data_IF_073332583813
#
_entry.id   IF_073332583813
#
_cell.length_a   1.000
_cell.length_b   1.000
_cell.length_c   1.000
_cell.angle_alpha   90.00
_cell.angle_beta   90.00
_cell.angle_gamma   90.00
#
_symmetry.space_group_name_H-M   'P 1'
#
loop_
_entity.id
_entity.type
_entity.pdbx_description
1 polymer ?
#
# COMPACT_ATOMS: atom_id res chain seq x y z
N UNK A 1 -36.21 4.24 66.46
CA UNK A 1 -36.42 3.98 64.93
C UNK A 1 -35.00 4.28 64.05
N UNK A 2 -33.87 4.09 64.10
CA UNK A 2 -33.09 4.05 63.73
C UNK A 2 -32.75 3.68 62.27
N UNK A 3 -32.67 4.31 61.42
CA UNK A 3 -32.35 4.15 60.08
C UNK A 3 -31.08 3.93 59.40
N UNK A 4 -31.00 2.52 58.44
CA UNK A 4 -30.20 2.46 58.07
C UNK A 4 -29.59 2.66 56.93
N UNK A 5 -28.69 3.83 56.77
CA UNK A 5 -28.18 4.50 55.24
C UNK A 5 -27.47 3.36 54.26
N UNK A 6 -28.00 2.85 53.35
CA UNK A 6 -27.13 2.12 52.43
C UNK A 6 -26.48 2.63 51.52
N UNK A 7 -25.30 2.86 51.88
CA UNK A 7 -24.46 3.51 50.86
C UNK A 7 -24.09 2.99 49.59
N UNK A 8 -24.42 2.80 48.49
CA UNK A 8 -24.35 1.88 47.30
C UNK A 8 -22.53 2.75 46.87
N UNK A 9 -21.74 1.69 47.08
CA UNK A 9 -20.59 1.74 46.24
C UNK A 9 -20.70 1.53 44.92
N UNK A 10 -20.82 2.70 43.90
CA UNK A 10 -20.18 2.45 42.23
C UNK A 10 -18.94 2.23 42.10
N UNK A 11 -18.28 1.06 41.83
CA UNK A 11 -16.92 0.74 41.44
C UNK A 11 -16.98 1.30 39.80
N UNK A 12 -16.26 2.44 39.67
CA UNK A 12 -16.29 2.77 37.93
C UNK A 12 -14.84 1.72 38.08
N UNK A 13 -14.99 1.15 37.00
CA UNK A 13 -14.37 0.35 36.05
C UNK A 13 -13.61 1.04 35.42
N UNK A 14 -12.11 1.74 35.33
CA UNK A 14 -11.20 2.11 34.19
C UNK A 14 -10.88 1.09 33.67
N UNK A 15 -11.35 1.09 32.34
CA UNK A 15 -11.31 0.35 31.21
C UNK A 15 -9.79 0.68 31.04
N UNK A 16 -8.89 0.21 31.40
CA UNK A 16 -6.70 0.89 30.44
C UNK A 16 -6.57 0.21 29.13
N UNK A 17 -7.23 1.04 28.03
CA UNK A 17 -6.61 0.62 26.78
C UNK A 17 -5.39 0.48 26.59
N UNK A 18 -4.68 -0.11 25.87
CA UNK A 18 -3.48 -0.23 25.91
C UNK A 18 -3.46 -0.54 24.17
N UNK A 19 -3.12 0.66 23.93
CA UNK A 19 -2.83 0.22 22.41
C UNK A 19 -2.04 -1.38 22.26
N UNK A 20 -3.09 -2.12 21.41
CA UNK A 20 -1.72 -3.26 20.08
C UNK A 20 -0.65 -2.61 19.71
N UNK A 21 0.59 -3.02 19.33
CA UNK A 21 1.39 -2.41 18.65
C UNK A 21 1.21 -3.65 17.36
N UNK A 22 1.15 -3.11 16.23
CA UNK A 22 0.56 -3.95 14.93
C UNK A 22 2.02 -4.43 14.72
N UNK A 23 2.08 -5.70 13.86
CA UNK A 23 2.93 -6.25 13.39
C UNK A 23 2.78 -5.79 12.00
N UNK A 24 4.24 -5.51 11.53
CA UNK A 24 3.69 -4.65 9.74
C UNK A 24 2.78 -5.81 8.70
N UNK A 25 2.27 -5.01 8.24
CA UNK A 25 1.41 -6.65 7.51
C UNK A 25 1.76 -6.31 5.96
N UNK A 26 1.75 -7.89 5.23
CA UNK A 26 2.06 -7.76 3.86
C UNK A 26 0.78 -6.92 2.69
N UNK A 27 -0.56 -6.49 3.51
CA UNK A 27 -1.25 -5.43 2.44
C UNK A 27 -1.20 -4.23 3.64
N UNK A 28 -1.30 -3.13 2.79
CA UNK A 28 -1.64 -2.01 3.31
C UNK A 28 -2.67 -1.69 4.04
N UNK A 29 -3.06 -0.75 5.09
CA UNK A 29 -4.44 -0.27 6.01
C UNK A 29 -5.04 0.48 4.79
N UNK A 30 -5.92 -0.03 4.48
CA UNK A 30 -7.05 0.35 3.19
C UNK A 30 -7.61 1.58 3.72
N UNK A 31 -7.02 1.92 5.25
CA UNK A 31 -8.07 3.51 5.85
C UNK A 31 -6.94 4.61 5.77
N UNK A 32 -5.62 4.25 5.61
CA UNK A 32 -4.27 5.11 5.35
C UNK A 32 -4.26 5.21 3.91
N UNK A 33 -3.78 3.71 2.89
CA UNK A 33 -3.63 3.55 1.99
C UNK A 33 -4.18 3.16 0.99
N UNK A 34 -5.58 3.43 0.59
CA UNK A 34 -6.45 2.92 -0.11
C UNK A 34 -5.95 2.38 -1.72
N UNK A 35 -4.96 3.63 -2.01
CA UNK A 35 -4.82 3.46 -3.39
C UNK A 35 -4.85 4.63 -4.18
N UNK A 36 -4.20 5.57 -4.53
CA UNK A 36 -4.64 6.64 -5.96
C UNK A 36 -3.88 6.87 -6.84
N UNK A 37 -4.92 7.25 -8.20
CA UNK A 37 -4.55 6.88 -9.35
C UNK A 37 -4.00 8.56 -9.83
N UNK A 38 -3.21 8.49 -10.55
CA UNK A 38 -2.35 9.55 -11.34
C UNK A 38 -3.62 10.26 -12.75
N UNK A 39 -4.82 11.40 -12.64
CA UNK A 39 -5.23 11.47 -13.81
C UNK A 39 -5.31 11.81 -15.21
N UNK A 40 -3.38 12.13 -14.85
CA UNK A 40 -3.40 12.11 -16.22
C UNK A 40 -2.74 11.15 -17.11
N UNK A 41 -3.18 9.93 -16.43
CA UNK A 41 -2.69 8.40 -16.93
C UNK A 41 -4.00 7.73 -17.25
N UNK A 42 -4.82 7.71 -18.60
CA UNK A 42 -5.86 7.24 -19.23
C UNK A 42 -5.41 6.07 -19.58
N UNK A 43 -6.47 4.91 -20.11
CA UNK A 43 -6.62 3.97 -20.90
C UNK A 43 -6.72 4.60 -22.91
N UNK A 44 -6.76 5.60 -22.89
CA UNK A 44 -6.56 6.31 -24.31
C UNK A 44 -4.83 6.60 -24.45
N UNK A 45 -4.43 6.87 -23.41
CA UNK A 45 -2.81 7.90 -23.95
C UNK A 45 -1.78 6.77 -22.76
N UNK A 46 -1.90 5.51 -23.05
CA UNK A 46 -1.12 4.47 -22.08
C UNK A 46 0.39 4.62 -22.95
N UNK A 47 0.23 4.48 -24.06
CA UNK A 47 1.24 4.32 -25.16
C UNK A 47 1.89 5.99 -25.16
N UNK A 48 1.52 7.14 -24.34
CA UNK A 48 2.35 7.91 -24.25
C UNK A 48 2.42 8.46 -23.29
N UNK A 49 2.31 7.51 -21.73
CA UNK A 49 2.85 7.75 -20.86
C UNK A 49 3.03 6.27 -20.12
N UNK A 50 2.94 5.58 -19.49
CA UNK A 50 2.80 4.13 -18.54
C UNK A 50 3.95 3.51 -19.78
N UNK A 51 3.24 3.71 -21.00
CA UNK A 51 4.12 2.20 -21.52
C UNK A 51 5.43 3.14 -22.31
N UNK A 52 5.97 3.93 -22.33
CA UNK A 52 6.77 4.70 -23.18
C UNK A 52 7.95 4.68 -21.69
N UNK A 53 8.94 4.17 -22.47
CA UNK A 53 10.40 3.86 -21.53
C UNK A 53 10.95 5.00 -20.70
N UNK A 54 11.41 5.00 -19.69
CA UNK A 54 11.24 6.02 -18.59
C UNK A 54 10.30 6.94 -17.77
N UNK A 55 8.94 6.75 -18.40
CA UNK A 55 7.88 7.49 -18.07
C UNK A 55 7.89 7.72 -16.51
N UNK A 56 8.17 6.48 -15.86
CA UNK A 56 8.14 6.30 -14.57
C UNK A 56 9.12 7.24 -13.81
N UNK A 57 10.55 7.08 -13.89
CA UNK A 57 11.26 8.33 -13.73
C UNK A 57 11.48 9.85 -13.77
N UNK A 58 10.40 9.65 -14.76
CA UNK A 58 9.95 11.54 -14.83
C UNK A 58 8.89 11.82 -13.64
N UNK A 59 8.27 11.04 -13.22
CA UNK A 59 7.11 11.59 -12.32
C UNK A 59 7.41 11.01 -11.20
N UNK A 60 8.45 9.63 -11.07
CA UNK A 60 8.68 9.30 -9.28
C UNK A 60 9.12 10.58 -8.34
N UNK A 61 8.62 10.68 -7.18
CA UNK A 61 9.25 11.28 -6.35
C UNK A 61 10.28 11.92 -5.72
N UNK A 62 11.21 12.42 -5.75
CA UNK A 62 12.77 12.34 -4.80
C UNK A 62 12.80 11.13 -3.61
N UNK A 63 13.99 11.38 -3.13
CA UNK A 63 14.00 9.93 -2.02
C UNK A 63 14.12 10.82 -0.88
N UNK A 64 14.61 12.01 -0.79
CA UNK A 64 14.01 12.86 0.33
C UNK A 64 12.28 13.07 1.09
N UNK A 65 12.02 13.17 -0.02
CA UNK A 65 10.35 13.34 0.40
C UNK A 65 9.18 11.66 0.56
N UNK A 66 10.01 10.63 -0.27
CA UNK A 66 9.85 9.22 0.22
C UNK A 66 10.21 8.78 1.47
N UNK A 67 11.55 9.28 1.85
CA UNK A 67 12.01 8.54 3.27
C UNK A 67 11.69 9.51 4.28
N UNK A 68 11.12 10.98 4.31
CA UNK A 68 10.33 11.56 5.39
C UNK A 68 9.17 10.96 5.25
N UNK A 69 8.50 10.63 4.39
CA UNK A 69 6.66 9.80 4.51
C UNK A 69 7.08 8.91 4.88
N UNK A 70 8.11 8.11 4.65
CA UNK A 70 7.96 6.35 5.33
C UNK A 70 8.05 6.51 6.60
N UNK A 71 8.95 7.43 7.24
CA UNK A 71 8.93 7.93 8.89
C UNK A 71 7.64 8.09 9.43
N UNK A 72 6.94 8.81 8.77
CA UNK A 72 5.52 9.01 9.29
C UNK A 72 4.59 7.86 9.06
N UNK A 73 4.44 7.75 8.24
CA UNK A 73 3.72 6.50 8.03
C UNK A 73 3.84 5.07 8.75
N UNK A 74 5.01 4.83 9.15
CA UNK A 74 5.19 4.00 10.14
C UNK A 74 5.03 4.00 11.53
N UNK A 75 4.75 5.15 11.68
CA UNK A 75 4.03 5.61 13.18
C UNK A 75 2.60 5.59 12.29
N UNK A 76 2.10 5.89 11.49
CA UNK A 76 0.56 6.15 11.91
C UNK A 76 0.01 4.69 11.50
N UNK A 77 0.79 4.02 10.84
CA UNK A 77 0.36 2.10 10.49
C UNK A 77 0.44 1.46 11.73
N UNK A 78 1.19 2.49 13.14
CA UNK A 78 1.87 1.74 14.33
C UNK A 78 2.68 0.45 14.08
N UNK A 79 3.51 0.39 13.33
CA UNK A 79 4.71 -0.87 13.01
C UNK A 79 5.61 -0.75 14.55
N UNK A 80 5.39 -2.32 15.31
CA UNK A 80 6.23 -2.65 16.01
C UNK A 80 7.79 -1.89 15.97
N UNK A 81 8.36 -2.75 14.58
CA UNK A 81 9.72 -2.53 14.04
C UNK A 81 9.98 -1.17 13.75
N UNK A 82 11.19 -0.70 14.32
CA UNK A 82 10.73 1.17 13.47
C UNK A 82 12.33 1.18 12.48
N UNK A 83 12.68 0.38 12.22
CA UNK A 83 13.70 -0.14 11.68
C UNK A 83 13.76 0.66 10.41
N UNK A 84 13.31 1.87 9.12
CA UNK A 84 13.46 2.16 8.22
C UNK A 84 14.04 1.61 7.51
N UNK A 85 15.25 0.43 7.32
CA UNK A 85 15.60 -0.27 6.40
C UNK A 85 14.86 -1.35 6.13
N UNK A 86 14.18 -1.99 7.18
CA UNK A 86 13.35 -2.76 6.94
C UNK A 86 12.02 -2.90 5.99
N UNK A 87 11.65 -1.68 5.46
CA UNK A 87 10.72 -0.96 4.87
C UNK A 87 11.04 -0.21 3.57
N UNK A 88 10.24 -0.45 2.11
CA UNK A 88 10.63 0.68 1.14
C UNK A 88 9.42 1.74 1.21
N UNK A 89 9.25 2.74 1.09
CA UNK A 89 8.39 3.52 0.80
C UNK A 89 8.01 3.22 -0.86
N UNK A 90 7.19 2.50 -0.81
CA UNK A 90 6.51 1.99 -1.79
C UNK A 90 4.70 2.69 -2.51
N UNK A 91 4.77 2.31 -3.85
CA UNK A 91 3.47 2.56 -4.66
C UNK A 91 2.65 1.90 -4.14
N UNK A 92 0.93 1.75 -3.83
CA UNK A 92 0.08 0.66 -3.73
C UNK A 92 -0.15 0.00 -5.29
N UNK A 93 -0.59 1.45 -5.86
CA UNK A 93 -0.81 1.17 -7.52
C UNK A 93 0.60 1.61 -8.09
N UNK A 94 1.36 1.05 -8.57
CA UNK A 94 2.46 1.02 -9.35
C UNK A 94 2.20 2.45 -10.23
N UNK A 95 3.69 3.23 -10.30
CA UNK A 95 3.59 4.25 -11.42
C UNK A 95 3.59 3.61 -12.44
N UNK A 96 4.30 2.66 -13.10
CA UNK A 96 3.72 1.83 -14.23
C UNK A 96 2.30 1.50 -14.88
N UNK A 97 1.59 1.69 -14.32
CA UNK A 97 -0.03 1.73 -14.30
C UNK A 97 -0.79 2.51 -13.89
N UNK A 98 0.01 3.69 -14.04
CA UNK A 98 -0.51 4.65 -13.93
C UNK A 98 -1.11 5.39 -12.10
N UNK A 99 -0.40 4.72 -10.86
CA UNK A 99 -0.83 5.09 -9.25
C UNK A 99 0.00 6.51 -9.37
N UNK A 100 -1.09 7.45 -8.51
CA UNK A 100 -0.31 8.83 -8.18
C UNK A 100 1.22 8.82 -7.44
N UNK A 101 1.97 9.56 -8.02
CA UNK A 101 3.86 9.74 -7.93
C UNK A 101 4.07 10.06 -6.23
N UNK A 102 3.02 11.35 -5.73
CA UNK A 102 3.03 11.51 -4.44
C UNK A 102 1.80 11.99 -4.04
N UNK A 103 0.81 11.31 -3.74
CA UNK A 103 -0.06 11.23 -2.93
C UNK A 103 0.13 10.35 -2.01
N UNK A 104 0.00 10.48 -0.48
CA UNK A 104 0.07 9.30 0.50
C UNK A 104 -0.83 8.42 0.52
N UNK A 105 -1.82 8.88 -0.06
CA UNK A 105 -3.01 7.50 -0.08
C UNK A 105 -2.70 6.29 -1.21
N UNK A 106 -1.80 6.55 -1.93
CA UNK A 106 -0.84 5.63 -2.59
C UNK A 106 0.26 5.39 -2.27
N UNK A 107 0.83 5.73 -1.32
CA UNK A 107 2.41 5.58 -0.85
C UNK A 107 2.36 4.57 0.70
N UNK A 108 3.21 3.44 1.05
CA UNK A 108 2.78 3.22 2.17
C UNK A 108 4.06 2.33 2.09
N UNK A 109 4.86 2.12 3.81
CA UNK A 109 5.68 1.56 4.11
C UNK A 109 5.83 -0.04 4.19
N UNK A 110 6.46 -0.28 3.24
CA UNK A 110 6.07 -2.02 2.78
C UNK A 110 7.00 -2.81 3.32
N UNK A 111 7.10 -3.58 3.64
CA UNK A 111 8.05 -4.79 4.31
C UNK A 111 8.90 -5.32 2.88
N UNK A 112 10.19 -5.46 3.41
CA UNK A 112 11.05 -6.10 2.84
C UNK A 112 11.75 -7.06 3.19
N UNK A 113 11.24 -7.86 4.08
CA UNK A 113 11.43 -8.41 5.09
C UNK A 113 9.94 -10.08 5.57
N UNK A 114 9.39 -10.42 4.23
CA UNK A 114 8.26 -11.04 4.75
C UNK A 114 7.88 -11.92 4.24
N UNK A 115 7.00 -12.70 4.01
CA UNK A 115 6.73 -13.91 3.03
C UNK A 115 5.97 -13.29 1.49
N UNK A 116 5.30 -12.50 1.39
CA UNK A 116 5.05 -11.18 0.87
C UNK A 116 5.89 -10.00 0.71
N UNK A 117 6.46 -10.18 0.52
CA UNK A 117 7.80 -8.41 0.46
C UNK A 117 7.25 -7.93 -0.98
N UNK A 118 8.26 -6.87 -1.00
CA UNK A 118 8.34 -5.82 -2.30
C UNK A 118 8.69 -6.53 -3.13
N UNK A 119 10.12 -7.69 -3.38
CA UNK A 119 10.29 -8.25 -4.61
C UNK A 119 8.85 -8.62 -5.03
N UNK A 120 8.53 -9.42 -4.38
CA UNK A 120 7.27 -10.03 -4.84
C UNK A 120 6.09 -8.86 -5.10
N UNK A 121 5.76 -8.19 -5.21
CA UNK A 121 5.13 -7.25 -5.81
C UNK A 121 5.38 -6.77 -6.75
N UNK A 122 6.90 -6.01 -6.68
CA UNK A 122 7.74 -5.56 -7.88
C UNK A 122 7.48 -6.64 -9.32
N UNK A 123 7.26 -7.90 -8.91
CA UNK A 123 7.27 -8.79 -9.90
C UNK A 123 5.72 -8.95 -10.86
N UNK A 124 4.73 -8.92 -9.92
CA UNK A 124 3.59 -8.20 -10.28
C UNK A 124 3.01 -6.97 -10.96
N UNK A 125 3.83 -6.12 -10.60
CA UNK A 125 3.79 -4.58 -11.40
C UNK A 125 3.84 -4.91 -12.48
N UNK A 126 5.47 -5.88 -12.60
CA UNK A 126 5.97 -5.76 -14.06
C UNK A 126 5.02 -6.74 -15.21
N UNK A 127 4.27 -7.30 -14.19
CA UNK A 127 3.37 -8.44 -14.60
C UNK A 127 2.25 -7.24 -15.73
N UNK A 128 1.52 -7.00 -14.85
CA UNK A 128 0.60 -5.70 -14.81
C UNK A 128 1.02 -4.95 -15.77
N UNK A 129 1.68 -4.06 -15.72
CA UNK A 129 2.78 -3.33 -16.66
C UNK A 129 2.69 -3.96 -18.24
N UNK A 130 3.29 -5.07 -18.54
CA UNK A 130 3.18 -5.63 -19.40
C UNK A 130 2.16 -6.36 -20.21
N UNK A 131 1.09 -6.58 -19.64
CA UNK A 131 -0.21 -6.98 -20.02
C UNK A 131 -1.43 -5.29 -20.18
N UNK A 132 -0.75 -4.67 -19.63
CA UNK A 132 -1.96 -3.17 -19.67
C UNK A 132 -1.48 -2.77 -21.15
N UNK A 133 -0.03 -2.54 -21.41
CA UNK A 133 0.72 -2.14 -22.46
C UNK A 133 0.09 -3.44 -24.07
N UNK A 134 0.26 -4.16 -23.69
CA UNK A 134 -0.03 -4.84 -24.67
C UNK A 134 -1.59 -5.27 -24.83
N UNK A 135 -2.64 -4.80 -24.29
CA UNK A 135 -3.85 -4.53 -23.86
C UNK A 135 -4.49 -6.03 -23.69
N UNK A 136 -3.90 -6.63 -23.09
CA UNK A 136 -4.40 -8.36 -22.39
C UNK A 136 -5.19 -7.86 -21.38
N UNK A 137 -5.12 -7.10 -20.37
CA UNK A 137 -6.27 -5.87 -19.45
C UNK A 137 -6.51 -4.77 -19.43
N UNK A 138 -7.46 -4.19 -18.86
CA UNK A 138 -7.49 -2.75 -19.11
C UNK A 138 -6.64 -1.60 -18.00
N UNK A 139 -6.16 -0.83 -18.18
CA UNK A 139 -5.09 -0.03 -17.08
C UNK A 139 -6.38 -0.11 -15.85
N UNK A 140 -7.70 0.07 -15.28
CA UNK A 140 -8.50 0.03 -14.44
C UNK A 140 -8.49 -1.32 -13.55
N UNK A 141 -8.35 -2.25 -14.23
CA UNK A 141 -8.42 -3.67 -14.06
C UNK A 141 -6.88 -3.87 -13.16
N UNK A 142 -5.91 -3.51 -13.81
CA UNK A 142 -4.68 -3.43 -12.93
C UNK A 142 -4.64 -2.57 -12.00
N UNK A 143 -5.11 -1.41 -12.08
CA UNK A 143 -5.05 -0.46 -10.93
C UNK A 143 -6.02 -1.31 -9.62
N UNK A 144 -7.30 -1.74 -10.09
CA UNK A 144 -7.78 -2.07 -9.07
C UNK A 144 -7.41 -3.28 -8.69
N UNK A 145 -6.68 -4.38 -9.46
CA UNK A 145 -6.36 -5.70 -8.65
C UNK A 145 -5.18 -5.22 -7.77
N UNK A 146 -4.45 -4.24 -7.76
CA UNK A 146 -3.47 -3.96 -7.09
C UNK A 146 -3.97 -2.92 -5.60
N UNK A 147 -5.22 -2.66 -5.92
CA UNK A 147 -5.54 -1.60 -4.87
C UNK A 147 -6.60 -2.76 -3.75
N UNK A 148 -7.09 -3.59 -4.48
CA UNK A 148 -8.13 -4.16 -3.66
C UNK A 148 -6.93 -5.48 -2.92
N UNK A 149 -6.51 -6.10 -3.43
CA UNK A 149 -5.79 -7.17 -2.94
C UNK A 149 -4.53 -7.72 -3.82
N UNK A 150 -3.15 -7.03 -3.38
CA UNK A 150 -2.13 -7.24 -4.34
C UNK A 150 -1.37 -8.89 -4.39
N UNK A 151 -1.89 -9.42 -3.24
CA UNK A 151 -1.40 -10.86 -3.11
C UNK A 151 -2.14 -11.96 -3.63
N UNK A 152 -3.58 -11.52 -3.92
CA UNK A 152 -4.31 -12.16 -4.72
C UNK A 152 -4.35 -11.73 -6.13
N UNK A 153 -3.68 -10.74 -6.50
CA UNK A 153 -3.60 -10.18 -7.83
C UNK A 153 -2.50 -11.25 -8.33
N UNK A 154 -1.40 -11.20 -7.28
CA UNK A 154 -0.39 -12.41 -7.60
C UNK A 154 -0.69 -13.30 -7.79
N UNK A 155 -1.15 -14.35 -7.11
CA UNK A 155 -1.59 -15.34 -7.28
C UNK A 155 -2.54 -15.42 -8.61
N UNK A 156 -3.27 -14.45 -9.35
CA UNK A 156 -4.22 -14.76 -10.23
C UNK A 156 -2.73 -14.50 -12.00
N UNK A 157 -1.86 -13.59 -11.66
CA UNK A 157 -1.77 -12.96 -12.91
C UNK A 157 -0.07 -13.53 -12.90
N UNK A 158 0.80 -13.62 -11.92
CA UNK A 158 2.24 -14.13 -12.38
C UNK A 158 2.47 -15.44 -12.38
N UNK A 159 1.66 -16.52 -12.14
CA UNK A 159 2.24 -17.62 -12.47
C UNK A 159 1.64 -18.04 -13.56
N UNK A 160 0.72 -17.50 -14.33
CA UNK A 160 0.40 -17.78 -15.82
C UNK A 160 1.59 -16.88 -16.63
N UNK A 161 1.80 -16.06 -16.23
CA UNK A 161 2.71 -14.88 -17.10
C UNK A 161 4.20 -14.72 -16.58
N UNK A 162 4.83 -15.96 -16.30
CA UNK A 162 6.19 -16.23 -16.24
C UNK A 162 6.83 -16.02 -17.39
N UNK A 163 6.59 -16.13 -18.61
CA UNK A 163 7.41 -16.12 -19.65
C UNK A 163 7.71 -14.16 -19.78
N UNK A 164 7.24 -13.41 -18.90
CA UNK A 164 7.31 -12.09 -19.28
C UNK A 164 8.93 -12.12 -18.73
N UNK A 165 9.74 -11.34 -18.97
CA UNK A 165 11.51 -11.07 -18.51
C UNK A 165 11.72 -9.88 -18.72
#
# INVERSE_FOLDING_TARGET
MLGTSNLKVTALALVLYIPALALASDLPDSTLTPGAINPYVTQQNIHKTVCVKGYTKTIRPPAHFTNKLKKQQMREYGYADRNPKHYEEDHLIALSIGGAPDDPNNLWPEPRISEWNAKKKDRLEFVLYKMVCRQEISLTEAQHAMATNWIEAWKQYVPSHQHYR
#
